data_IF_093612402605
#
_entry.id   IF_093612402605
#
_cell.length_a   1.000
_cell.length_b   1.000
_cell.length_c   1.000
_cell.angle_alpha   90.00
_cell.angle_beta   90.00
_cell.angle_gamma   90.00
#
_symmetry.space_group_name_H-M   'P 1'
#
loop_
_entity.id
_entity.type
_entity.pdbx_description
1 polymer ?
#
# COMPACT_ATOMS: atom_id res chain seq x y z
N UNK A 1 49.37 32.94 2.08
CA UNK A 1 48.56 33.43 2.59
C UNK A 1 47.35 31.84 1.88
N UNK A 2 47.61 32.19 0.38
CA UNK A 2 46.47 31.07 0.21
C UNK A 2 46.92 29.60 0.37
N UNK A 3 48.30 29.40 0.05
CA UNK A 3 48.70 27.90 0.15
C UNK A 3 48.90 27.28 1.51
N UNK A 4 49.18 28.28 2.83
CA UNK A 4 48.82 27.73 3.96
C UNK A 4 47.32 27.53 4.58
N UNK A 5 46.66 27.87 4.20
CA UNK A 5 45.20 27.83 4.10
C UNK A 5 44.86 26.35 3.64
N UNK A 6 45.26 26.16 2.53
CA UNK A 6 45.15 25.26 1.79
C UNK A 6 45.84 23.36 2.58
N UNK A 7 46.56 23.90 3.34
CA UNK A 7 47.25 22.84 3.71
C UNK A 7 47.19 22.67 5.11
N UNK A 8 46.22 23.62 5.59
CA UNK A 8 45.94 23.47 7.25
C UNK A 8 44.15 22.39 6.98
N UNK A 9 43.60 23.03 5.71
CA UNK A 9 42.63 22.42 5.27
C UNK A 9 42.51 20.61 5.16
N UNK A 10 43.76 20.40 3.90
CA UNK A 10 44.12 18.98 4.00
C UNK A 10 44.29 17.88 5.57
N UNK A 11 45.51 18.74 6.03
CA UNK A 11 45.90 17.84 7.47
C UNK A 11 44.54 17.70 8.25
N UNK A 12 43.64 18.40 8.32
CA UNK A 12 42.28 18.22 8.98
C UNK A 12 41.32 16.95 8.58
N UNK A 13 41.56 17.13 6.90
CA UNK A 13 40.63 15.94 6.32
C UNK A 13 41.34 14.67 6.88
N UNK A 14 42.67 14.82 6.89
CA UNK A 14 43.34 13.55 6.79
C UNK A 14 43.11 13.20 8.47
N UNK A 15 43.28 14.05 9.44
CA UNK A 15 42.97 13.53 10.78
C UNK A 15 41.96 13.01 10.69
N UNK A 16 40.79 13.10 10.29
CA UNK A 16 39.42 12.90 10.40
C UNK A 16 39.48 11.85 9.57
N UNK A 17 39.59 11.06 8.62
CA UNK A 17 39.84 10.08 8.13
C UNK A 17 40.26 8.99 8.58
N UNK A 18 41.68 9.12 9.21
CA UNK A 18 42.28 8.30 10.14
C UNK A 18 41.30 8.13 11.90
N UNK A 19 40.58 9.20 12.38
CA UNK A 19 39.81 8.81 13.51
C UNK A 19 38.34 7.82 13.12
N UNK A 20 37.81 7.83 11.71
CA UNK A 20 37.15 7.42 11.37
C UNK A 20 37.41 5.88 11.14
N UNK A 21 38.12 5.83 10.80
CA UNK A 21 38.96 4.48 10.36
C UNK A 21 39.00 3.37 11.37
N UNK A 22 39.65 4.32 12.79
CA UNK A 22 39.69 3.76 13.95
C UNK A 22 38.74 3.33 14.77
N UNK A 23 37.72 4.49 14.79
CA UNK A 23 36.41 3.61 14.90
C UNK A 23 35.60 2.36 14.73
N UNK A 24 36.00 2.37 13.10
CA UNK A 24 35.43 1.11 12.26
C UNK A 24 36.10 -0.23 12.78
N UNK A 25 37.41 -0.10 13.23
CA UNK A 25 38.35 -1.17 14.28
C UNK A 25 38.05 -1.56 15.13
N UNK A 26 37.24 -1.14 16.19
CA UNK A 26 36.74 -1.29 17.37
C UNK A 26 35.68 -1.86 17.84
N UNK A 27 35.15 -1.31 16.64
CA UNK A 27 34.08 -2.23 16.88
C UNK A 27 33.78 -3.77 16.06
N UNK A 28 34.54 -3.87 15.38
CA UNK A 28 34.83 -4.96 14.66
C UNK A 28 35.52 -6.25 15.63
N UNK A 29 36.24 -5.46 17.09
CA UNK A 29 37.10 -6.58 17.92
C UNK A 29 36.04 -6.81 18.71
N UNK A 30 35.33 -6.44 19.19
CA UNK A 30 34.17 -7.26 19.86
C UNK A 30 33.33 -8.69 20.18
N UNK A 31 33.76 -8.96 18.47
CA UNK A 31 32.98 -10.43 18.15
C UNK A 31 33.77 -11.55 18.66
N UNK A 32 34.65 -11.37 18.99
CA UNK A 32 35.45 -12.92 19.11
C UNK A 32 36.20 -12.98 20.50
N UNK A 33 35.39 -13.51 21.66
CA UNK A 33 35.48 -14.55 22.91
C UNK A 33 35.07 -14.43 24.14
N UNK A 34 34.45 -15.66 23.82
CA UNK A 34 34.14 -16.77 25.20
C UNK A 34 33.45 -17.90 25.10
N UNK A 35 34.33 -19.10 25.69
CA UNK A 35 33.75 -20.25 25.19
C UNK A 35 32.74 -21.04 26.00
N UNK A 36 32.17 -22.17 25.09
CA UNK A 36 30.97 -23.58 26.14
C UNK A 36 31.20 -23.90 27.31
N UNK A 37 30.08 -23.83 28.11
CA UNK A 37 30.10 -24.96 28.99
C UNK A 37 28.80 -25.64 29.28
N UNK A 38 28.72 -26.91 28.61
CA UNK A 38 27.56 -27.29 28.64
C UNK A 38 26.73 -27.69 30.38
N UNK A 39 25.26 -27.69 30.11
CA UNK A 39 24.58 -28.39 30.95
C UNK A 39 23.15 -28.87 30.55
N UNK A 40 22.94 -29.74 30.16
CA UNK A 40 21.31 -30.24 29.99
C UNK A 40 20.84 -29.99 31.00
N UNK A 41 19.44 -29.61 30.85
CA UNK A 41 17.86 -30.49 31.18
C UNK A 41 16.65 -29.48 31.28
N UNK A 42 15.91 -29.79 30.60
CA UNK A 42 14.39 -29.22 30.67
C UNK A 42 14.32 -29.02 29.42
N UNK A 43 13.21 -29.76 28.34
CA UNK A 43 12.60 -29.27 26.85
C UNK A 43 11.49 -28.89 27.44
N UNK A 44 11.11 -27.61 27.87
CA UNK A 44 9.71 -26.90 27.93
C UNK A 44 9.85 -26.56 26.54
N UNK A 45 8.00 -26.67 26.04
CA UNK A 45 7.24 -26.04 24.69
C UNK A 45 8.01 -24.90 24.54
N UNK A 46 8.81 -24.22 23.74
CA UNK A 46 9.12 -23.22 23.56
C UNK A 46 7.86 -22.89 22.81
N UNK A 47 7.22 -22.30 23.52
CA UNK A 47 5.86 -21.60 22.60
C UNK A 47 6.10 -20.19 21.74
N UNK A 48 6.21 -20.78 20.13
CA UNK A 48 6.83 -19.81 19.44
C UNK A 48 6.58 -18.70 19.38
N UNK A 49 6.91 -17.65 19.94
CA UNK A 49 7.19 -16.39 19.54
C UNK A 49 6.22 -16.01 18.70
N UNK A 50 4.99 -15.15 18.20
CA UNK A 50 3.99 -14.91 17.10
C UNK A 50 5.15 -14.39 16.76
N UNK A 51 4.90 -14.66 15.16
CA UNK A 51 6.06 -14.39 13.48
C UNK A 51 5.43 -13.18 13.22
N UNK A 52 6.06 -11.53 13.62
CA UNK A 52 5.77 -10.60 12.92
C UNK A 52 5.99 -10.17 11.88
N UNK A 53 3.95 -10.85 11.52
CA UNK A 53 3.79 -10.50 9.77
C UNK A 53 4.55 -9.26 9.32
N UNK A 54 5.01 -8.95 8.30
CA UNK A 54 5.55 -7.98 7.50
C UNK A 54 4.72 -7.10 7.54
N UNK A 55 5.27 -6.17 7.01
CA UNK A 55 3.97 -4.87 6.16
C UNK A 55 3.39 -4.85 5.08
N UNK A 56 4.48 -5.45 4.32
CA UNK A 56 3.33 -5.83 2.86
C UNK A 56 2.35 -6.76 3.28
N UNK A 57 2.69 -8.36 3.59
CA UNK A 57 2.25 -8.93 3.97
C UNK A 57 0.62 -8.85 4.69
N UNK A 58 0.71 -8.45 5.51
CA UNK A 58 -0.30 -7.71 6.24
C UNK A 58 -1.21 -6.82 5.39
N UNK A 59 -1.16 -5.79 4.66
CA UNK A 59 -1.53 -4.85 3.41
C UNK A 59 -2.43 -6.16 3.03
N UNK A 60 -1.73 -6.95 2.08
CA UNK A 60 -2.17 -7.89 1.00
C UNK A 60 -2.94 -8.84 1.58
N UNK A 61 -2.90 -9.31 2.75
CA UNK A 61 -3.91 -9.79 3.81
C UNK A 61 -5.26 -9.04 3.87
N UNK A 62 -4.91 -7.76 4.22
CA UNK A 62 -6.36 -7.10 4.36
C UNK A 62 -7.42 -6.91 2.93
N UNK A 63 -6.93 -6.93 2.19
CA UNK A 63 -7.62 -6.81 0.65
C UNK A 63 -8.04 -8.33 0.74
N UNK A 64 -7.16 -9.25 0.85
CA UNK A 64 -8.02 -10.86 0.49
C UNK A 64 -9.27 -10.95 1.67
N UNK A 65 -9.27 -10.06 2.77
CA UNK A 65 -10.15 -9.98 4.25
C UNK A 65 -11.37 -9.52 3.82
N UNK A 66 -11.00 -8.14 3.04
CA UNK A 66 -12.13 -7.48 2.62
C UNK A 66 -12.87 -8.39 1.01
N UNK A 67 -12.27 -8.82 0.74
CA UNK A 67 -12.95 -9.44 -0.83
C UNK A 67 -13.51 -10.68 0.03
N UNK A 68 -12.79 -11.95 1.26
CA UNK A 68 -13.60 -12.56 1.63
C UNK A 68 -14.95 -12.12 2.30
N UNK A 69 -15.35 -11.45 2.66
CA UNK A 69 -16.43 -11.03 3.86
C UNK A 69 -17.11 -9.98 2.22
N UNK A 70 -17.48 -10.30 0.85
CA UNK A 70 -17.77 -9.55 -0.06
C UNK A 70 -19.12 -10.98 -0.11
N UNK A 71 -20.22 -10.62 -0.43
CA UNK A 71 -21.93 -11.07 -0.82
C UNK A 71 -21.71 -11.85 -1.93
N UNK A 72 -21.81 -13.21 -1.70
CA UNK A 72 -21.39 -13.96 -2.81
C UNK A 72 -22.52 -13.97 -4.09
N UNK A 73 -23.48 -13.55 -3.74
CA UNK A 73 -24.67 -12.42 -4.72
C UNK A 73 -24.50 -11.35 -5.21
N UNK A 74 -23.78 -10.71 -5.40
CA UNK A 74 -23.23 -9.51 -5.40
C UNK A 74 -22.09 -9.62 -6.10
N UNK A 75 -22.51 -10.16 -7.56
CA UNK A 75 -21.19 -10.22 -8.71
C UNK A 75 -20.40 -8.73 -8.56
N UNK A 76 -19.11 -8.74 -9.23
CA UNK A 76 -18.39 -7.74 -9.59
C UNK A 76 -17.52 -8.37 -10.69
N UNK A 77 -17.49 -7.94 -12.08
CA UNK A 77 -16.68 -7.89 -13.08
C UNK A 77 -15.51 -7.01 -13.21
N UNK A 78 -14.51 -7.37 -13.79
CA UNK A 78 -13.29 -6.32 -13.68
C UNK A 78 -12.56 -6.61 -14.91
N UNK A 79 -12.57 -6.33 -16.06
CA UNK A 79 -11.70 -6.30 -17.39
C UNK A 79 -10.79 -4.85 -17.47
N UNK A 80 -9.50 -5.68 -17.12
CA UNK A 80 -8.48 -4.71 -17.34
C UNK A 80 -8.35 -4.26 -18.82
N UNK A 81 -8.12 -3.11 -19.32
CA UNK A 81 -7.15 -3.06 -21.33
C UNK A 81 -5.75 -4.22 -21.48
N UNK A 82 -5.37 -3.70 -20.18
CA UNK A 82 -3.76 -4.12 -19.83
C UNK A 82 -3.83 -4.96 -18.97
N UNK A 83 -3.14 -6.16 -18.53
CA UNK A 83 -2.21 -6.69 -17.02
C UNK A 83 -0.90 -6.18 -16.46
N UNK A 84 -0.23 -5.40 -17.81
CA UNK A 84 1.04 -5.10 -18.12
C UNK A 84 0.98 -3.26 -18.30
N UNK A 85 1.87 -2.90 -17.55
CA UNK A 85 1.90 -1.18 -17.48
C UNK A 85 2.98 -0.93 -18.12
N UNK A 86 3.95 -0.24 -18.97
CA UNK A 86 5.12 0.67 -18.14
C UNK A 86 5.16 1.91 -17.75
N UNK A 87 6.43 1.73 -16.79
CA UNK A 87 5.80 3.09 -16.18
C UNK A 87 6.52 4.39 -16.82
N UNK A 88 5.86 5.28 -16.61
CA UNK A 88 5.89 6.64 -16.86
C UNK A 88 5.91 6.62 -18.53
N UNK A 89 4.45 5.58 -18.88
CA UNK A 89 4.30 5.35 -20.28
C UNK A 89 2.87 5.04 -20.51
N UNK A 90 2.33 3.90 -19.59
CA UNK A 90 1.08 3.11 -19.81
C UNK A 90 0.23 3.75 -18.26
N UNK A 91 -1.07 4.07 -18.78
CA UNK A 91 -2.39 4.86 -18.16
C UNK A 91 -2.80 3.34 -17.27
N UNK A 92 -3.43 3.44 -16.44
CA UNK A 92 -4.50 2.15 -16.00
C UNK A 92 -5.72 2.72 -17.12
N UNK A 93 -6.38 1.24 -17.23
CA UNK A 93 -7.86 1.61 -18.03
C UNK A 93 -8.25 0.30 -17.88
N UNK A 94 -9.60 0.15 -17.15
CA UNK A 94 -10.56 -0.86 -16.95
C UNK A 94 -12.05 -0.65 -17.55
N UNK A 95 -12.85 -1.54 -17.52
CA UNK A 95 -14.63 -1.41 -17.36
C UNK A 95 -14.79 -2.50 -16.24
N UNK A 96 -15.74 -1.90 -15.39
CA UNK A 96 -16.07 -2.65 -14.07
C UNK A 96 -17.62 -2.76 -14.56
N UNK A 97 -18.26 -4.08 -14.15
CA UNK A 97 -19.64 -4.33 -14.40
C UNK A 97 -20.11 -5.14 -13.19
N UNK A 98 -21.05 -4.66 -12.69
CA UNK A 98 -22.01 -5.35 -11.27
C UNK A 98 -22.98 -5.74 -11.68
N UNK A 99 -23.52 -6.65 -10.78
CA UNK A 99 -24.68 -7.69 -10.95
C UNK A 99 -26.32 -6.54 -10.39
N UNK A 100 -25.53 -5.93 -9.36
CA UNK A 100 -26.22 -5.03 -8.89
C UNK A 100 -26.27 -3.37 -9.05
N UNK A 101 -27.13 -2.70 -8.74
CA UNK A 101 -26.99 -1.28 -8.65
C UNK A 101 -25.92 -1.07 -7.31
N UNK A 102 -25.20 0.39 -7.34
CA UNK A 102 -24.17 0.24 -6.24
C UNK A 102 -23.52 1.47 -6.35
N UNK A 103 -22.58 1.80 -5.55
CA UNK A 103 -21.36 2.71 -5.52
C UNK A 103 -20.35 1.56 -5.36
N UNK A 104 -19.07 2.45 -6.23
CA UNK A 104 -17.96 1.83 -6.66
C UNK A 104 -16.64 2.53 -5.80
N UNK A 105 -15.93 1.93 -5.64
CA UNK A 105 -14.60 1.78 -4.93
C UNK A 105 -13.87 1.56 -5.47
N UNK A 106 -12.35 2.07 -5.68
CA UNK A 106 -11.48 1.71 -6.51
C UNK A 106 -10.01 1.87 -5.83
N UNK A 107 -9.74 0.42 -4.86
CA UNK A 107 -8.36 0.86 -3.97
C UNK A 107 -7.21 0.31 -4.70
N UNK A 108 -6.45 0.83 -4.56
CA UNK A 108 -4.45 0.57 -5.20
C UNK A 108 -3.84 -0.10 -3.47
N UNK A 109 -3.14 -0.95 -3.67
CA UNK A 109 -2.17 -1.64 -3.24
C UNK A 109 -0.99 -1.24 -4.06
N UNK A 110 -0.12 -0.22 -3.97
CA UNK A 110 0.95 -0.47 -4.85
C UNK A 110 2.12 -1.62 -4.50
N UNK A 111 2.77 -1.23 -5.76
CA UNK A 111 4.44 -2.65 -5.78
C UNK A 111 5.42 -2.37 -4.46
N UNK A 112 5.07 -1.08 -3.92
CA UNK A 112 6.18 -0.99 -3.02
C UNK A 112 5.15 -1.59 -1.50
N UNK A 113 4.03 -1.84 -1.61
CA UNK A 113 3.45 -2.36 0.03
C UNK A 113 3.10 -1.59 0.98
N UNK A 114 3.64 -0.31 0.74
CA UNK A 114 3.93 0.44 1.43
C UNK A 114 2.32 1.40 1.96
N UNK A 115 1.70 1.37 0.94
CA UNK A 115 0.43 2.48 1.10
C UNK A 115 -0.60 1.97 0.43
N UNK A 116 -2.35 2.26 0.93
CA UNK A 116 -3.07 1.97 -0.28
C UNK A 116 -3.60 3.82 -0.69
N UNK A 117 -3.91 3.55 -1.72
CA UNK A 117 -4.79 4.58 -2.73
C UNK A 117 -6.31 4.50 -2.66
N UNK A 118 -6.91 5.29 -2.65
CA UNK A 118 -8.55 5.10 -3.02
C UNK A 118 -8.30 6.36 -4.06
N UNK A 119 -8.63 5.24 -5.28
CA UNK A 119 -8.42 6.05 -6.84
C UNK A 119 -9.74 6.44 -7.35
N UNK A 120 -10.95 6.17 -6.82
CA UNK A 120 -12.35 5.86 -6.88
C UNK A 120 -13.36 5.49 -5.98
N UNK A 121 -13.89 7.21 -5.64
CA UNK A 121 -14.23 8.49 -6.27
C UNK A 121 -13.33 9.06 -5.68
N UNK A 122 -12.67 10.31 -6.36
CA UNK A 122 -11.77 11.25 -6.29
C UNK A 122 -11.82 12.66 -6.55
N UNK A 123 -11.11 13.53 -5.72
CA UNK A 123 -11.53 15.44 -6.16
C UNK A 123 -11.81 15.43 -7.42
N UNK A 124 -11.70 14.72 -8.50
CA UNK A 124 -11.87 15.29 -10.40
C UNK A 124 -13.37 13.99 -10.67
N UNK A 125 -13.22 13.13 -9.76
CA UNK A 125 -14.73 12.13 -10.36
C UNK A 125 -15.53 11.78 -8.98
N UNK A 126 -16.38 12.26 -8.51
CA UNK A 126 -17.19 12.66 -7.64
C UNK A 126 -18.09 11.46 -7.97
N UNK A 127 -18.75 11.43 -9.06
CA UNK A 127 -19.47 10.15 -9.67
C UNK A 127 -19.59 8.73 -9.78
N UNK A 128 -19.76 8.29 -8.69
CA UNK A 128 -19.16 6.49 -8.57
C UNK A 128 -20.37 5.54 -8.35
N UNK A 129 -21.79 6.13 -8.97
CA UNK A 129 -22.82 5.47 -8.87
C UNK A 129 -22.97 4.23 -10.41
N UNK A 130 -22.70 3.20 -9.91
CA UNK A 130 -22.97 2.27 -11.09
C UNK A 130 -24.92 1.22 -11.35
N UNK A 131 -24.97 1.37 -12.43
CA UNK A 131 -26.23 0.61 -12.78
C UNK A 131 -25.94 -0.75 -12.56
N UNK A 132 -26.79 -2.04 -12.85
CA UNK A 132 -26.64 -3.41 -12.67
C UNK A 132 -26.14 -3.21 -14.21
N UNK A 133 -25.62 -4.34 -14.78
CA UNK A 133 -25.31 -4.86 -16.12
C UNK A 133 -24.68 -3.58 -16.91
N UNK A 134 -24.53 -2.58 -16.71
CA UNK A 134 -24.28 -1.51 -17.16
C UNK A 134 -22.62 -1.20 -16.99
N UNK A 135 -21.56 -1.49 -18.18
CA UNK A 135 -20.13 -1.29 -17.94
C UNK A 135 -19.52 -0.08 -17.73
N UNK A 136 -18.59 0.16 -16.46
CA UNK A 136 -18.28 1.65 -16.11
C UNK A 136 -17.23 1.59 -16.53
N UNK A 137 -16.71 2.70 -17.54
CA UNK A 137 -15.10 2.75 -17.89
C UNK A 137 -14.54 3.78 -16.75
N UNK A 138 -12.97 3.28 -16.42
CA UNK A 138 -12.11 3.93 -15.60
C UNK A 138 -10.78 3.62 -15.94
N UNK A 139 -10.04 4.74 -15.58
CA UNK A 139 -10.72 6.40 -15.36
C UNK A 139 -11.55 6.93 -17.01
N UNK A 140 -12.59 7.94 -15.96
CA UNK A 140 -12.84 8.47 -17.12
C UNK A 140 -12.47 10.02 -17.34
N UNK A 141 -12.96 10.55 -18.56
CA UNK A 141 -12.14 11.93 -18.96
C UNK A 141 -11.40 13.03 -18.05
N UNK A 142 -11.86 12.93 -16.88
CA UNK A 142 -11.23 14.02 -15.86
C UNK A 142 -10.69 13.66 -15.57
N UNK A 143 -9.78 12.36 -15.59
CA UNK A 143 -8.42 11.94 -14.35
C UNK A 143 -7.90 10.65 -15.37
N UNK A 144 -6.62 10.56 -14.66
CA UNK A 144 -6.01 9.22 -15.50
C UNK A 144 -5.14 8.92 -14.10
N UNK A 145 -4.41 7.56 -14.13
CA UNK A 145 -3.44 6.75 -13.21
C UNK A 145 -2.31 6.63 -13.99
N UNK A 146 -1.04 7.00 -14.64
CA UNK A 146 0.25 6.63 -14.77
C UNK A 146 0.67 5.98 -14.19
N UNK A 147 1.21 4.60 -14.41
CA UNK A 147 2.46 3.48 -14.15
C UNK A 147 3.01 4.73 -13.48
N UNK A 148 3.46 4.95 -12.15
CA UNK A 148 4.64 5.47 -12.06
C UNK A 148 5.79 4.88 -10.93
N UNK A 149 5.93 3.56 -10.36
CA UNK A 149 6.99 2.81 -10.03
C UNK A 149 6.43 2.74 -8.28
N UNK A 150 7.26 1.93 -7.70
CA UNK A 150 8.28 1.33 -8.27
C UNK A 150 7.52 -0.05 -9.40
N UNK A 151 8.33 -0.80 -10.00
CA UNK A 151 8.30 -2.16 -10.56
C UNK A 151 7.88 -3.06 -9.68
N UNK A 152 7.29 -3.82 -9.76
CA UNK A 152 6.59 -4.96 -9.43
C UNK A 152 4.79 -5.02 -9.57
N UNK A 153 4.23 -5.59 -8.46
CA UNK A 153 2.86 -6.15 -8.47
C UNK A 153 1.47 -5.08 -7.75
N UNK A 154 1.17 -4.51 -8.68
CA UNK A 154 0.03 -3.59 -7.76
C UNK A 154 -1.15 -4.64 -7.38
N UNK A 155 -1.67 -4.42 -6.59
CA UNK A 155 -2.88 -4.88 -6.18
C UNK A 155 -4.00 -4.07 -6.31
N UNK A 156 -5.15 -4.69 -7.37
CA UNK A 156 -6.72 -3.43 -7.31
C UNK A 156 -7.75 -4.00 -6.64
N UNK A 157 -8.09 -3.83 -5.68
CA UNK A 157 -9.59 -3.66 -5.13
C UNK A 157 -11.05 -3.01 -5.39
N UNK A 158 -11.76 -3.64 -6.16
CA UNK A 158 -12.59 -2.97 -6.73
C UNK A 158 -14.13 -3.37 -5.93
N UNK A 159 -15.19 -2.79 -5.31
CA UNK A 159 -15.62 -2.86 -4.27
C UNK A 159 -17.08 -1.68 -5.25
N UNK A 160 -18.56 -2.43 -5.11
CA UNK A 160 -19.57 -2.22 -5.16
C UNK A 160 -20.76 -2.92 -3.97
N UNK A 161 -20.83 -1.29 -3.50
CA UNK A 161 -21.45 -1.40 -1.98
C UNK A 161 -23.13 -0.47 -2.16
N UNK A 162 -23.91 -1.32 -1.46
CA UNK A 162 -25.09 -0.87 -1.74
C UNK A 162 -25.81 0.73 -1.40
N UNK A 163 -24.84 1.10 -0.28
CA UNK A 163 -25.09 2.57 0.36
C UNK A 163 -24.06 3.62 -0.09
N UNK A 164 -23.95 4.50 -0.24
CA UNK A 164 -22.85 5.72 -0.43
C UNK A 164 -22.09 5.47 0.94
N UNK A 165 -20.48 5.18 0.90
CA UNK A 165 -19.77 5.64 1.84
C UNK A 165 -18.69 6.66 2.26
N UNK A 166 -18.82 7.21 3.38
CA UNK A 166 -18.26 8.59 3.72
C UNK A 166 -16.80 8.06 3.93
N UNK A 167 -15.83 9.00 2.96
CA UNK A 167 -14.74 8.81 2.84
C UNK A 167 -13.73 10.04 3.88
N UNK A 168 -14.73 10.78 5.01
CA UNK A 168 -14.38 11.91 6.18
C UNK A 168 -13.56 10.70 7.33
N UNK A 169 -13.99 9.27 7.01
CA UNK A 169 -13.82 8.73 8.22
C UNK A 169 -11.66 7.92 8.34
N UNK A 170 -11.55 8.40 7.21
CA UNK A 170 -10.22 7.56 6.93
C UNK A 170 -9.38 8.92 7.07
N UNK A 171 -8.63 8.51 8.11
CA UNK A 171 -7.65 9.45 9.05
C UNK A 171 -6.61 10.22 7.88
N UNK A 172 -7.02 11.10 6.52
CA UNK A 172 -6.36 11.72 5.79
C UNK A 172 -6.87 12.90 5.13
N UNK A 173 -6.41 14.11 4.86
CA UNK A 173 -7.37 14.67 3.92
C UNK A 173 -8.30 14.12 2.88
N UNK A 174 -9.07 15.24 2.85
CA UNK A 174 -10.37 14.23 1.85
C UNK A 174 -9.67 15.22 0.32
N UNK A 175 -10.11 14.46 -0.54
CA UNK A 175 -9.76 14.37 -1.92
C UNK A 175 -9.97 15.63 -2.62
N UNK A 176 -9.36 16.48 -2.86
CA UNK A 176 -9.73 17.93 -3.85
C UNK A 176 -9.39 17.69 -5.05
N UNK A 177 -9.35 18.65 -5.96
CA UNK A 177 -8.85 18.66 -7.02
C UNK A 177 -7.32 18.77 -7.24
N UNK A 178 -6.30 19.40 -6.35
CA UNK A 178 -5.50 19.72 -6.54
C UNK A 178 -4.66 18.45 -5.93
N UNK A 179 -5.24 17.39 -4.90
CA UNK A 179 -4.65 16.57 -4.47
C UNK A 179 -5.99 15.09 -4.41
N UNK A 180 -6.25 15.04 -5.85
CA UNK A 180 -7.43 14.05 -6.09
C UNK A 180 -7.86 12.39 -5.56
N UNK A 181 -6.47 12.19 -4.96
CA UNK A 181 -6.47 10.73 -4.45
C UNK A 181 -6.17 10.63 -3.05
N UNK A 182 -7.17 9.69 -2.25
CA UNK A 182 -6.95 9.81 -0.80
C UNK A 182 -5.99 8.65 -0.69
N UNK A 183 -5.04 9.21 0.31
CA UNK A 183 -3.96 8.09 0.70
C UNK A 183 -4.61 7.51 2.49
N UNK A 184 -4.21 6.21 2.27
CA UNK A 184 -4.38 5.47 3.53
C UNK A 184 -3.06 5.17 4.35
N UNK A 185 -2.61 5.68 5.56
CA UNK A 185 -1.53 5.36 6.09
C UNK A 185 -1.44 3.24 6.15
N UNK A 186 -0.27 3.14 6.11
CA UNK A 186 -0.04 1.99 6.15
C UNK A 186 0.50 1.65 8.07
N UNK A 187 0.19 1.93 8.16
CA UNK A 187 0.65 1.53 10.03
C UNK A 187 -1.19 0.90 10.53
N UNK A 188 -1.21 0.08 11.76
CA UNK A 188 -2.33 -0.34 12.08
C UNK A 188 -3.63 0.46 12.01
N UNK A 189 -3.74 1.80 12.29
CA UNK A 189 -4.89 2.74 12.68
C UNK A 189 -5.56 2.91 11.29
N UNK A 190 -4.72 3.32 10.46
CA UNK A 190 -4.80 3.39 8.93
C UNK A 190 -5.37 2.21 7.53
N UNK A 191 -5.00 1.08 8.34
CA UNK A 191 -5.71 -0.08 8.10
C UNK A 191 -6.82 -0.60 8.34
N UNK A 192 -6.96 -0.47 9.97
CA UNK A 192 -8.15 -0.56 10.19
C UNK A 192 -9.46 0.15 10.03
N UNK A 193 -9.00 1.84 10.01
CA UNK A 193 -9.82 2.71 9.04
C UNK A 193 -10.16 2.56 7.87
N UNK A 194 -9.23 1.87 6.78
CA UNK A 194 -9.55 1.32 5.45
C UNK A 194 -10.81 -0.25 5.43
N UNK A 195 -10.54 -1.15 6.64
CA UNK A 195 -11.59 -2.02 6.85
C UNK A 195 -12.90 -1.65 7.18
N UNK A 196 -13.17 -1.14 8.03
CA UNK A 196 -13.93 -0.29 8.64
C UNK A 196 -15.10 0.61 7.56
N UNK A 197 -13.97 1.71 6.77
CA UNK A 197 -14.77 2.20 5.32
C UNK A 197 -14.89 1.14 4.48
N UNK A 198 -14.72 0.07 3.80
CA UNK A 198 -14.59 -0.65 3.00
C UNK A 198 -15.68 -1.93 3.23
N UNK A 199 -15.90 -2.48 4.39
CA UNK A 199 -16.87 -3.17 5.03
C UNK A 199 -18.08 -2.67 5.41
N UNK A 200 -17.91 -1.24 6.43
CA UNK A 200 -19.25 -0.59 6.65
C UNK A 200 -19.75 0.43 6.07
N UNK A 201 -21.23 0.68 6.21
CA UNK A 201 -22.12 1.85 5.43
C UNK A 201 -22.12 3.01 6.18
N UNK A 202 -21.77 2.86 7.82
CA UNK A 202 -21.77 3.71 8.72
C UNK A 202 -21.03 2.78 9.99
N UNK A 203 -20.37 4.05 11.05
CA UNK A 203 -20.01 3.27 12.43
C UNK A 203 -20.89 2.24 13.01
N UNK A 204 -20.81 0.88 13.27
CA UNK A 204 -21.54 -0.13 13.57
C UNK A 204 -22.23 -0.75 13.05
N UNK A 205 -22.11 -0.19 11.27
CA UNK A 205 -23.13 -0.64 10.39
C UNK A 205 -22.74 -1.86 9.43
N UNK A 206 -22.89 -3.18 9.46
CA UNK A 206 -22.95 -3.97 8.65
C UNK A 206 -23.07 -3.71 7.24
N UNK A 207 -22.57 -3.24 6.10
CA UNK A 207 -23.34 -3.41 4.99
C UNK A 207 -23.09 -4.44 3.95
N UNK A 208 -23.73 -4.97 3.22
CA UNK A 208 -23.62 -5.58 2.15
C UNK A 208 -22.84 -4.72 0.56
N UNK A 209 -22.27 -5.53 0.17
CA UNK A 209 -21.15 -5.18 -0.96
C UNK A 209 -20.90 -6.62 -2.11
N UNK A 210 -20.45 -6.43 -3.18
CA UNK A 210 -19.46 -7.04 -4.24
C UNK A 210 -18.37 -6.87 -3.99
N UNK A 211 -17.43 -7.34 -4.43
CA UNK A 211 -16.49 -7.14 -4.37
C UNK A 211 -15.10 -7.96 -5.44
N UNK A 212 -13.98 -7.66 -5.92
CA UNK A 212 -13.29 -8.08 -7.13
C UNK A 212 -11.49 -7.47 -6.89
N UNK A 213 -10.82 -8.20 -6.74
CA UNK A 213 -9.30 -7.83 -7.04
C UNK A 213 -8.88 -8.47 -8.38
N UNK A 214 -8.11 -7.37 -8.76
CA UNK A 214 -7.56 -7.91 -9.87
C UNK A 214 -5.42 -7.94 -9.56
N UNK A 215 -4.68 -7.72 -10.47
CA UNK A 215 -3.06 -7.57 -10.34
C UNK A 215 -2.83 -7.04 -11.45
N UNK A 216 -2.02 -5.82 -11.59
CA UNK A 216 -0.69 -5.45 -12.38
C UNK A 216 -0.09 -5.53 -12.52
N UNK A 217 0.92 -5.89 -13.76
CA UNK A 217 2.38 -5.81 -13.46
C UNK A 217 2.73 -5.09 -13.95
N UNK A 218 3.62 -3.80 -12.88
CA UNK A 218 4.37 -2.62 -13.35
C UNK A 218 5.33 -3.27 -14.23
N UNK A 219 6.37 -2.39 -14.91
CA UNK A 219 7.90 -2.82 -15.81
C UNK A 219 8.43 -1.32 -16.09
N UNK A 220 9.83 -1.65 -16.06
CA UNK A 220 10.31 -0.43 -16.78
C UNK A 220 10.15 0.09 -18.27
#
# INVERSE_FOLDING_TARGET
AEAQAKAEAQAKAEAQAKAEAQAKAEAQAKAEAAPAVAAAEGAAPQVSAPARVEPAAASLATLALVQSQANPKRKVQVKLSSSVLKIGKSSLEMAITSSHNGYVYLVLLGSDAKSFYILFPNGLDGDNYIKAGQPMALPRATWSVMAAGPAGVDQILVIVSDSPRKLDGLVLQAPSADDPFTYALNNLDGRSALVDFLTSSAPGASESFGAKRVTIQEVP
#
